data_IF_604851361186
#
_entry.id   IF_604851361186
#
_cell.length_a   1.000
_cell.length_b   1.000
_cell.length_c   1.000
_cell.angle_alpha   90.00
_cell.angle_beta   90.00
_cell.angle_gamma   90.00
#
_symmetry.space_group_name_H-M   'P 1'
#
loop_
_entity.id
_entity.type
_entity.pdbx_description
1 polymer ?
#
# COMPACT_ATOMS: atom_id res chain seq x y z
N UNK A 1 21.88 -12.55 -14.70
CA UNK A 1 20.79 -12.19 -13.73
C UNK A 1 18.94 -12.03 -15.03
N UNK A 2 18.48 -11.44 -14.88
CA UNK A 2 17.23 -10.80 -15.48
C UNK A 2 16.95 -10.01 -14.23
N UNK A 3 16.73 -8.68 -14.06
CA UNK A 3 15.95 -7.50 -13.47
C UNK A 3 14.66 -7.16 -13.10
N UNK A 4 14.25 -7.96 -11.76
CA UNK A 4 12.48 -8.27 -11.71
C UNK A 4 12.25 -7.15 -10.83
N UNK A 5 10.77 -6.76 -11.76
CA UNK A 5 10.47 -5.54 -10.98
C UNK A 5 9.04 -5.91 -10.84
N UNK A 6 8.00 -6.23 -9.62
CA UNK A 6 7.23 -6.61 -9.19
C UNK A 6 5.90 -5.35 -8.43
N UNK A 7 4.90 -5.77 -9.22
CA UNK A 7 4.07 -4.22 -9.76
C UNK A 7 2.51 -4.12 -8.93
N UNK A 8 2.13 -5.50 -8.38
CA UNK A 8 1.09 -5.53 -7.16
C UNK A 8 1.22 -6.27 -6.39
N UNK A 9 2.13 -5.32 -5.27
CA UNK A 9 2.36 -5.68 -4.11
C UNK A 9 1.84 -4.65 -2.61
N UNK A 10 1.09 -4.97 -2.43
CA UNK A 10 0.15 -4.57 -1.15
C UNK A 10 1.04 -3.90 0.07
N UNK A 11 0.50 -3.06 0.11
CA UNK A 11 0.83 -2.17 1.91
C UNK A 11 -0.08 -1.60 2.11
N UNK A 12 0.03 -1.63 3.70
CA UNK A 12 -1.39 -0.98 4.40
C UNK A 12 -0.65 -0.14 5.51
N UNK A 13 -1.48 0.41 6.20
CA UNK A 13 -1.37 1.45 6.95
C UNK A 13 -1.85 1.24 8.90
N UNK A 14 -1.00 1.02 9.91
CA UNK A 14 -1.83 0.92 10.68
C UNK A 14 -2.67 2.22 11.80
N UNK A 15 -2.10 3.57 10.53
CA UNK A 15 -3.33 4.80 11.36
C UNK A 15 -3.06 5.13 10.37
N UNK A 16 -4.31 5.40 9.53
CA UNK A 16 -5.78 4.71 9.75
C UNK A 16 -5.05 3.11 9.59
N UNK A 17 -5.76 2.55 10.44
CA UNK A 17 -6.13 0.80 10.35
C UNK A 17 -6.62 0.40 9.32
N UNK A 18 -5.77 0.53 8.08
CA UNK A 18 -6.74 -0.30 6.85
C UNK A 18 -6.63 -1.99 6.59
N UNK A 19 -5.13 -2.21 7.02
CA UNK A 19 -5.01 -3.65 6.86
C UNK A 19 -6.13 -4.90 8.13
N UNK A 20 -7.17 -3.78 8.60
CA UNK A 20 -8.36 -4.56 9.23
C UNK A 20 -9.53 -4.68 8.75
N UNK A 21 -9.58 -3.93 7.47
CA UNK A 21 -10.86 -3.45 6.81
C UNK A 21 -11.06 -5.32 6.15
N UNK A 22 -9.89 -5.95 5.27
CA UNK A 22 -10.21 -7.28 4.86
C UNK A 22 -10.39 -8.62 5.90
N UNK A 23 -10.86 -8.28 6.98
CA UNK A 23 -10.23 -9.53 7.81
C UNK A 23 -11.25 -10.43 7.61
N UNK A 24 -12.52 -10.46 6.71
CA UNK A 24 -13.48 -11.68 6.36
C UNK A 24 -12.86 -12.41 5.06
N UNK A 25 -11.64 -11.93 4.48
CA UNK A 25 -11.33 -12.62 3.41
C UNK A 25 -10.36 -13.75 3.89
N UNK A 26 -9.91 -14.11 5.28
CA UNK A 26 -8.68 -14.82 5.56
C UNK A 26 -9.23 -15.55 6.38
N UNK A 27 -8.54 -16.83 6.33
CA UNK A 27 -8.75 -18.19 7.24
C UNK A 27 -8.33 -17.70 8.49
N UNK A 28 -8.13 -18.08 9.89
CA UNK A 28 -7.52 -17.79 11.08
C UNK A 28 -6.06 -18.24 11.13
N UNK A 29 -5.90 -18.93 10.02
CA UNK A 29 -4.42 -19.58 9.47
C UNK A 29 -3.57 -18.33 8.96
N UNK A 30 -4.67 -17.82 7.89
CA UNK A 30 -3.69 -16.82 7.11
C UNK A 30 -3.88 -15.74 7.39
N UNK A 31 -4.82 -15.00 8.29
CA UNK A 31 -4.93 -13.64 9.04
C UNK A 31 -3.93 -13.22 9.55
N UNK A 32 -2.51 -13.79 10.31
CA UNK A 32 -1.49 -13.27 11.36
C UNK A 32 -0.67 -13.04 9.76
N UNK A 33 -0.05 -13.54 9.09
CA UNK A 33 0.68 -12.98 8.06
C UNK A 33 0.03 -12.00 6.81
N UNK A 34 -1.16 -12.27 6.54
CA UNK A 34 -1.82 -10.91 5.62
C UNK A 34 -1.85 -10.08 6.56
N UNK A 35 -1.99 -9.85 7.66
CA UNK A 35 -1.80 -7.95 8.68
C UNK A 35 -0.58 -7.72 8.86
N UNK A 36 0.65 -8.74 9.01
CA UNK A 36 1.88 -8.27 9.20
C UNK A 36 2.33 -7.68 8.20
N UNK A 37 2.55 -8.66 6.69
CA UNK A 37 3.41 -8.56 5.97
C UNK A 37 3.08 -6.95 5.21
N UNK A 38 1.62 -7.01 5.15
CA UNK A 38 1.56 -5.10 4.79
C UNK A 38 2.14 -3.95 5.06
N UNK A 39 2.23 -4.60 6.34
CA UNK A 39 2.96 -3.10 7.25
C UNK A 39 4.43 -3.28 7.74
N UNK A 40 5.34 -3.99 7.19
CA UNK A 40 6.46 -4.83 7.50
C UNK A 40 7.04 -3.98 6.03
N UNK A 41 7.32 -2.94 5.10
CA UNK A 41 7.81 -2.97 3.73
C UNK A 41 9.35 -2.70 3.73
N UNK A 42 9.77 -2.47 5.22
CA UNK A 42 11.37 -2.59 5.56
C UNK A 42 12.34 -3.07 6.10
N UNK A 43 11.43 -4.55 6.51
CA UNK A 43 12.07 -5.49 7.62
C UNK A 43 11.99 -6.39 6.01
N UNK A 44 11.15 -7.81 6.64
CA UNK A 44 10.30 -8.92 5.99
C UNK A 44 10.76 -9.02 4.43
N UNK A 45 9.91 -7.85 4.06
CA UNK A 45 9.99 -7.68 2.31
C UNK A 45 10.85 -7.54 2.13
N UNK A 46 11.99 -6.30 1.97
CA UNK A 46 13.06 -6.22 1.79
C UNK A 46 13.80 -7.29 1.50
N UNK A 47 14.14 -8.34 2.65
CA UNK A 47 14.58 -9.84 2.63
C UNK A 47 14.45 -10.67 1.62
N UNK A 48 13.10 -10.67 1.48
CA UNK A 48 12.14 -11.56 0.49
C UNK A 48 12.80 -11.33 -1.04
N UNK A 49 12.57 -9.62 -1.36
CA UNK A 49 12.66 -9.26 -1.99
C UNK A 49 14.16 -9.90 -3.13
N UNK A 50 14.78 -9.73 -1.96
CA UNK A 50 16.58 -10.23 -2.08
C UNK A 50 16.70 -11.33 -2.38
N UNK A 51 16.21 -12.52 -1.90
CA UNK A 51 16.31 -13.56 -1.81
C UNK A 51 15.64 -14.11 -3.18
N UNK A 52 14.76 -13.53 -3.74
CA UNK A 52 13.83 -14.12 -4.84
C UNK A 52 14.48 -13.21 -5.80
N UNK A 53 15.51 -12.06 -6.02
CA UNK A 53 15.92 -11.55 -6.80
C UNK A 53 15.09 -10.38 -7.67
N UNK A 54 14.32 -9.71 -6.54
CA UNK A 54 13.61 -8.76 -6.93
C UNK A 54 14.27 -7.11 -6.96
N UNK A 55 14.57 -6.48 -7.98
CA UNK A 55 14.72 -5.18 -7.63
C UNK A 55 14.49 -4.19 -7.17
N UNK A 56 13.36 -4.15 -7.97
CA UNK A 56 11.76 -3.02 -7.77
C UNK A 56 10.70 -3.46 -7.26
N UNK A 57 10.02 -3.15 -5.91
CA UNK A 57 8.56 -3.21 -5.77
C UNK A 57 7.74 -1.67 -5.99
N UNK A 58 7.07 -2.08 -6.80
CA UNK A 58 5.65 -0.83 -6.73
C UNK A 58 4.70 -1.44 -6.05
N UNK A 59 5.12 -0.47 -4.16
CA UNK A 59 3.39 -0.37 -4.13
C UNK A 59 2.74 -0.02 -4.01
N UNK A 60 1.39 -0.57 -3.66
CA UNK A 60 -0.11 -0.72 -3.99
C UNK A 60 -0.70 -0.79 -3.05
N UNK A 61 -2.00 0.35 -2.51
CA UNK A 61 -3.16 -0.23 -1.43
C UNK A 61 -3.75 -1.55 -1.69
N UNK A 62 -3.66 -1.96 -0.12
CA UNK A 62 -4.35 -3.09 0.26
C UNK A 62 -5.83 -3.23 -0.25
N UNK A 63 -6.76 -4.00 -0.82
CA UNK A 63 -8.07 -4.10 -0.87
C UNK A 63 -8.85 -4.56 0.02
N UNK A 64 -10.22 -3.93 0.54
CA UNK A 64 -10.61 -2.68 -0.10
C UNK A 64 -10.09 -1.46 0.20
N UNK A 65 -9.64 -0.88 1.03
CA UNK A 65 -8.71 -0.03 1.02
C UNK A 65 -9.75 1.10 1.17
N UNK A 66 -9.45 2.35 0.15
CA UNK A 66 -10.15 3.43 0.46
C UNK A 66 -11.48 3.07 -0.19
N UNK A 67 -11.72 2.58 -1.11
CA UNK A 67 -12.74 2.07 -1.96
C UNK A 67 -14.14 1.75 -1.25
N UNK A 68 -13.49 1.03 -0.08
CA UNK A 68 -14.44 0.64 0.92
C UNK A 68 -15.27 1.51 2.23
N UNK A 69 -14.94 2.88 1.78
CA UNK A 69 -15.09 3.69 2.68
C UNK A 69 -16.51 4.56 2.40
N UNK A 70 -17.48 4.69 2.69
CA UNK A 70 -18.60 5.05 2.23
C UNK A 70 -18.88 6.65 2.07
N UNK A 71 -17.92 7.75 2.92
CA UNK A 71 -17.90 8.56 3.48
C UNK A 71 -16.47 9.50 2.47
N UNK A 72 -16.75 10.44 1.67
CA UNK A 72 -16.07 10.85 0.69
C UNK A 72 -14.91 11.40 1.90
N UNK A 73 -15.25 12.57 2.71
CA UNK A 73 -14.25 13.20 3.21
C UNK A 73 -13.04 12.54 4.00
N UNK A 74 -13.74 11.05 4.81
CA UNK A 74 -12.59 10.65 5.12
C UNK A 74 -12.20 9.49 4.28
N UNK A 75 -12.63 9.20 2.77
CA UNK A 75 -11.75 8.59 1.67
C UNK A 75 -10.85 9.30 1.54
N UNK A 76 -10.66 10.70 1.55
CA UNK A 76 -9.82 11.54 0.88
C UNK A 76 -8.77 11.91 1.93
N UNK A 77 -8.95 11.95 3.42
CA UNK A 77 -8.44 11.86 4.37
C UNK A 77 -7.52 10.67 4.28
N UNK A 78 -7.91 9.74 4.54
CA UNK A 78 -7.02 8.18 4.05
C UNK A 78 -6.11 8.04 3.00
N UNK A 79 -6.93 8.55 1.66
CA UNK A 79 -6.30 8.46 0.62
C UNK A 79 -5.27 8.80 0.73
N UNK A 80 -4.76 10.86 1.27
CA UNK A 80 -3.94 11.02 1.54
C UNK A 80 -2.52 10.44 2.90
N UNK A 81 -3.23 10.50 3.92
CA UNK A 81 -2.08 9.90 4.94
C UNK A 81 -1.30 8.73 4.38
N UNK A 82 -2.78 7.40 3.85
CA UNK A 82 -1.78 6.38 2.61
C UNK A 82 -0.70 6.61 1.96
N UNK A 83 -0.77 7.36 1.26
CA UNK A 83 -0.20 8.18 0.22
C UNK A 83 0.92 8.73 0.98
N UNK A 84 0.80 9.45 1.63
CA UNK A 84 2.24 10.18 2.50
C UNK A 84 3.06 8.90 3.36
N UNK A 85 2.50 8.30 3.65
CA UNK A 85 3.18 6.58 4.15
C UNK A 85 3.90 5.69 3.18
N UNK A 86 3.35 5.88 1.41
CA UNK A 86 4.04 4.93 0.82
C UNK A 86 5.38 5.86 0.30
N UNK A 87 5.15 7.16 0.01
CA UNK A 87 6.08 8.38 -0.24
C UNK A 87 7.58 8.01 0.70
N UNK A 88 6.90 8.27 1.82
CA UNK A 88 8.17 7.85 3.07
C UNK A 88 8.80 6.32 3.20
N UNK A 89 7.77 5.31 2.79
CA UNK A 89 8.91 4.15 2.39
C UNK A 89 9.74 4.13 1.16
N UNK A 90 9.39 5.02 0.12
CA UNK A 90 9.99 5.30 -1.06
C UNK A 90 11.18 5.89 -1.05
N UNK A 91 11.03 6.94 -0.36
CA UNK A 91 12.24 7.49 -0.01
C UNK A 91 13.32 7.69 0.79
N UNK A 92 12.91 6.68 1.82
CA UNK A 92 14.00 5.50 2.54
C UNK A 92 15.23 4.69 1.75
N UNK A 93 14.59 4.23 0.27
CA UNK A 93 14.87 3.20 -0.23
C UNK A 93 14.31 3.47 -2.05
N UNK A 94 14.82 4.82 -2.58
CA UNK A 94 14.52 4.89 -3.43
C UNK A 94 14.65 4.27 -5.09
N UNK A 95 15.61 3.26 -4.82
CA UNK A 95 16.21 2.42 -5.40
C UNK A 95 15.60 0.97 -5.52
N UNK A 96 14.70 0.60 -4.38
CA UNK A 96 14.15 -0.75 -4.22
C UNK A 96 12.48 -0.30 -4.18
N UNK A 97 11.95 0.47 -4.20
CA UNK A 97 10.51 0.93 -3.87
C UNK A 97 10.23 2.17 -4.85
N UNK A 98 9.15 2.13 -5.56
CA UNK A 98 8.00 2.92 -6.11
C UNK A 98 6.72 2.57 -5.54
N UNK A 99 5.72 3.85 -5.59
CA UNK A 99 4.33 3.40 -5.27
C UNK A 99 2.92 4.03 -6.44
N UNK A 100 1.92 3.03 -6.27
CA UNK A 100 0.93 4.10 -7.26
C UNK A 100 0.41 4.46 -5.94
N UNK A 101 -0.82 5.80 -6.43
CA UNK A 101 -1.41 6.29 -6.08
C UNK A 101 -2.25 5.75 -5.11
N UNK A 102 -3.04 5.59 -3.80
CA UNK A 102 -4.16 5.36 -3.52
C UNK A 102 -5.39 6.59 -3.58
N UNK A 103 -6.44 6.59 -4.35
CA UNK A 103 -7.35 7.26 -4.82
C UNK A 103 -9.02 7.30 -4.29
N UNK A 104 -9.23 8.54 -3.86
CA UNK A 104 -10.87 8.69 -3.08
C UNK A 104 -11.51 8.88 -4.20
N UNK A 105 -11.74 7.57 -4.81
CA UNK A 105 -12.80 7.77 -6.36
C UNK A 105 -14.28 7.62 -5.85
N UNK A 106 -14.54 8.15 -4.71
CA UNK A 106 -15.88 8.67 -4.33
C UNK A 106 -16.10 10.09 -4.72
N UNK A 107 -14.82 10.54 -5.02
CA UNK A 107 -15.29 11.88 -5.56
C UNK A 107 -13.67 12.24 -6.64
N UNK A 108 -14.45 12.18 -8.12
CA UNK A 108 -13.48 12.27 -9.07
C UNK A 108 -12.25 13.42 -8.99
N UNK A 109 -12.93 14.63 -8.36
CA UNK A 109 -12.00 15.98 -8.51
C UNK A 109 -10.87 15.53 -7.47
N UNK A 110 -11.22 15.16 -6.53
CA UNK A 110 -10.16 14.99 -5.05
C UNK A 110 -9.22 13.59 -5.51
N UNK A 111 -10.21 12.78 -6.61
CA UNK A 111 -9.12 11.07 -7.02
C UNK A 111 -8.09 12.29 -7.93
N UNK A 112 -8.93 13.09 -8.90
CA UNK A 112 -7.47 13.98 -9.81
C UNK A 112 -6.68 14.55 -9.45
N UNK A 113 -7.28 15.33 -8.25
CA UNK A 113 -6.01 16.14 -7.74
C UNK A 113 -4.79 15.07 -6.60
N UNK A 114 -5.64 14.31 -6.06
CA UNK A 114 -4.67 13.69 -5.19
C UNK A 114 -3.53 12.82 -6.22
N UNK A 115 -3.66 12.38 -7.81
CA UNK A 115 -2.76 11.88 -8.11
C UNK A 115 -1.94 12.54 -8.75
N UNK A 116 -2.27 14.04 -8.69
CA UNK A 116 -1.19 15.10 -9.60
C UNK A 116 -0.09 15.79 -8.19
N UNK A 117 -0.90 15.51 -6.63
CA UNK A 117 -0.01 15.43 -5.42
C UNK A 117 1.26 14.77 -5.72
N UNK A 118 1.95 16.05 -5.26
CA UNK A 118 3.87 15.52 -5.23
C UNK A 118 4.01 15.51 -3.81
#
# INVERSE_FOLDING_TARGET
MVRKVALEKHFGTSDPDIVEQPREHFTERTRPPHRRQPLDVQGERLRLMDEAGIELVVLSLLAPGIQGLPQRAQALDWARRTNDVAARHVELRPDRFAAFAALPLQDPEAAATELRRR
#
